data_IF_023113996237
#
_entry.id   IF_023113996237
#
_cell.length_a   1.000
_cell.length_b   1.000
_cell.length_c   1.000
_cell.angle_alpha   90.00
_cell.angle_beta   90.00
_cell.angle_gamma   90.00
#
_symmetry.space_group_name_H-M   'P 1'
#
loop_
_entity.id
_entity.type
_entity.pdbx_description
1 polymer ?
#
# COMPACT_ATOMS: atom_id res chain seq x y z
N UNK A 1 1.33 1.39 -16.65
CA UNK A 1 2.89 1.54 -18.09
C UNK A 1 3.68 0.54 -17.54
N UNK A 2 4.87 0.46 -18.05
CA UNK A 2 6.15 -0.47 -17.91
C UNK A 2 7.07 0.67 -17.14
N UNK A 3 7.81 0.44 -16.54
CA UNK A 3 9.24 1.10 -15.49
C UNK A 3 9.60 1.94 -16.82
N UNK A 4 9.70 1.54 -17.80
CA UNK A 4 10.62 2.68 -18.82
C UNK A 4 9.17 3.63 -19.39
N UNK A 5 8.16 3.79 -19.16
CA UNK A 5 6.91 4.77 -19.21
C UNK A 5 6.04 4.16 -20.63
N UNK A 6 6.67 3.49 -20.85
CA UNK A 6 5.37 2.92 -22.40
C UNK A 6 4.32 2.00 -21.83
N UNK A 7 3.48 1.84 -22.61
CA UNK A 7 2.48 0.90 -22.82
C UNK A 7 2.86 -0.59 -22.38
N UNK A 8 2.86 -1.10 -21.51
CA UNK A 8 2.83 -2.60 -21.57
C UNK A 8 2.02 -3.78 -22.78
N UNK A 9 3.53 -4.01 -22.99
CA UNK A 9 2.82 -5.23 -24.23
C UNK A 9 3.55 -6.60 -24.13
N UNK A 10 3.04 -7.44 -24.46
CA UNK A 10 3.43 -8.76 -24.76
C UNK A 10 4.56 -8.91 -25.73
N UNK A 11 4.23 -8.42 -26.80
CA UNK A 11 5.08 -8.10 -28.17
C UNK A 11 6.56 -7.17 -27.61
N UNK A 12 6.44 -6.31 -26.61
CA UNK A 12 7.74 -5.85 -26.11
C UNK A 12 8.33 -6.30 -24.88
N UNK A 13 7.89 -7.41 -24.51
CA UNK A 13 8.50 -8.08 -22.94
C UNK A 13 8.06 -7.17 -22.31
N UNK A 14 7.86 -6.26 -21.99
CA UNK A 14 7.46 -4.86 -20.91
C UNK A 14 6.48 -5.38 -19.79
N UNK A 15 5.64 -6.39 -20.29
CA UNK A 15 4.76 -6.87 -19.28
C UNK A 15 4.74 -7.00 -17.97
N UNK A 16 4.45 -6.48 -17.30
CA UNK A 16 4.31 -7.02 -15.74
C UNK A 16 3.51 -8.44 -15.19
N UNK A 17 3.76 -9.50 -15.07
CA UNK A 17 2.75 -10.94 -14.94
C UNK A 17 2.21 -10.49 -12.59
N UNK A 18 0.92 -10.06 -13.11
CA UNK A 18 0.22 -10.21 -11.93
C UNK A 18 0.49 -11.88 -10.63
N UNK A 19 0.22 -12.91 -11.20
CA UNK A 19 1.01 -14.24 -10.85
C UNK A 19 2.29 -14.14 -10.46
N UNK A 20 3.23 -13.23 -10.56
CA UNK A 20 4.86 -13.58 -10.89
C UNK A 20 4.94 -12.88 -9.27
N UNK A 21 4.35 -11.59 -9.66
CA UNK A 21 4.48 -10.68 -8.41
C UNK A 21 3.50 -11.22 -7.21
N UNK A 22 2.64 -11.62 -7.21
CA UNK A 22 1.81 -12.47 -5.93
C UNK A 22 2.90 -13.31 -5.21
N UNK A 23 3.31 -14.43 -6.33
CA UNK A 23 4.51 -15.29 -5.65
C UNK A 23 5.77 -14.42 -4.86
N UNK A 24 6.10 -13.67 -5.36
CA UNK A 24 7.48 -13.28 -5.09
C UNK A 24 7.11 -12.02 -3.62
N UNK A 25 5.71 -11.58 -3.90
CA UNK A 25 5.29 -10.20 -2.52
C UNK A 25 4.33 -10.49 -2.20
N UNK A 26 3.72 -11.80 -2.43
CA UNK A 26 2.16 -11.82 -1.24
C UNK A 26 1.41 -11.10 -2.28
N UNK A 27 -0.16 -11.54 -2.33
CA UNK A 27 -1.14 -10.49 -3.01
C UNK A 27 -1.36 -9.40 -2.11
N UNK A 28 -1.43 -9.16 -0.81
CA UNK A 28 -1.73 -8.10 -0.06
C UNK A 28 -0.68 -7.14 -0.09
N UNK A 29 0.46 -7.31 -0.10
CA UNK A 29 1.76 -6.51 -0.96
C UNK A 29 1.08 -5.83 -2.31
N UNK A 30 0.80 -6.45 -2.82
CA UNK A 30 0.84 -6.25 -4.08
C UNK A 30 -0.48 -5.20 -4.27
N UNK A 31 -1.74 -5.88 -3.53
CA UNK A 31 -2.50 -4.53 -4.06
C UNK A 31 -2.86 -3.68 -3.28
N UNK A 32 -2.38 -3.73 -2.45
CA UNK A 32 -2.01 -2.17 -1.63
C UNK A 32 -0.79 -1.77 -2.63
N UNK A 33 0.15 -1.76 -2.98
CA UNK A 33 0.74 -1.16 -3.88
C UNK A 33 0.14 -0.99 -5.12
N UNK A 34 -0.47 -1.49 -5.43
CA UNK A 34 -1.41 -1.08 -6.38
C UNK A 34 -2.04 0.34 -6.04
N UNK A 35 -3.12 0.29 -5.12
CA UNK A 35 -3.71 1.30 -4.55
C UNK A 35 -2.97 2.14 -4.17
N UNK A 36 -1.93 2.48 -3.47
CA UNK A 36 -0.27 3.30 -3.29
C UNK A 36 0.30 4.12 -4.30
N UNK A 37 0.09 3.22 -5.78
CA UNK A 37 1.16 3.85 -6.58
C UNK A 37 0.72 5.11 -7.14
N UNK A 38 -0.12 5.91 -6.79
CA UNK A 38 -0.75 7.18 -6.92
C UNK A 38 -2.79 7.06 -7.45
N UNK A 39 -3.01 8.53 -7.64
CA UNK A 39 -4.24 8.57 -8.13
C UNK A 39 -4.93 7.47 -8.76
N UNK A 40 -6.21 7.03 -8.31
CA UNK A 40 -7.03 6.06 -8.70
C UNK A 40 -7.18 6.28 -10.54
N UNK A 41 -7.60 7.44 -10.88
CA UNK A 41 -7.91 8.20 -12.07
C UNK A 41 -7.09 7.63 -13.17
N UNK A 42 -5.79 7.91 -13.00
CA UNK A 42 -3.91 8.72 -13.23
C UNK A 42 -3.81 6.90 -13.93
N UNK A 43 -2.85 6.95 -15.14
CA UNK A 43 -1.71 6.40 -15.51
C UNK A 43 -1.04 6.20 -15.17
N UNK A 44 -0.07 5.52 -14.36
CA UNK A 44 0.92 5.83 -13.48
C UNK A 44 2.02 4.07 -14.19
N UNK A 45 3.39 4.76 -14.12
CA UNK A 45 4.38 3.74 -14.39
C UNK A 45 4.61 2.82 -13.35
N UNK A 46 4.50 1.49 -13.57
CA UNK A 46 5.26 0.38 -12.18
C UNK A 46 6.67 0.62 -12.00
N UNK A 47 6.56 0.39 -10.72
CA UNK A 47 8.14 1.23 -9.89
C UNK A 47 8.18 -0.46 -9.16
N UNK A 48 8.77 -1.76 -8.94
CA UNK A 48 9.19 -2.80 -8.61
C UNK A 48 10.17 -2.10 -6.92
N UNK A 49 10.60 -0.96 -7.34
CA UNK A 49 11.30 -0.87 -5.67
C UNK A 49 10.03 0.18 -5.00
N UNK A 50 9.24 0.44 -5.14
CA UNK A 50 7.86 1.51 -4.07
C UNK A 50 7.30 -0.32 -3.72
N UNK A 51 7.09 -0.97 -4.47
CA UNK A 51 6.90 -2.55 -3.87
C UNK A 51 7.39 -2.84 -2.64
N UNK A 52 8.74 -2.93 -2.58
CA UNK A 52 9.32 -2.85 -1.69
C UNK A 52 9.46 -2.30 -0.25
N UNK A 53 9.11 -1.17 -0.23
CA UNK A 53 8.54 -0.32 0.72
C UNK A 53 6.73 -0.75 1.46
N UNK A 54 6.31 -0.79 0.36
CA UNK A 54 5.01 -1.40 0.83
C UNK A 54 5.24 -3.07 2.21
N UNK A 55 5.99 -3.83 1.09
CA UNK A 55 6.08 -5.22 1.63
C UNK A 55 6.72 -4.80 3.36
N UNK A 56 7.53 -3.98 3.48
CA UNK A 56 7.97 -3.52 4.88
C UNK A 56 7.35 -3.11 5.76
N UNK A 57 6.04 -2.57 5.24
CA UNK A 57 5.50 -1.93 6.09
C UNK A 57 4.10 -2.77 6.86
N UNK A 58 4.07 -3.63 5.66
CA UNK A 58 3.00 -4.69 5.85
C UNK A 58 3.93 -5.67 6.81
N UNK A 59 5.42 -6.26 6.61
CA UNK A 59 6.09 -7.04 7.23
C UNK A 59 5.87 -6.21 9.24
N UNK A 60 6.24 -5.07 9.17
CA UNK A 60 6.38 -4.42 10.24
C UNK A 60 4.93 -4.26 10.89
N UNK A 61 4.02 -3.99 10.50
CA UNK A 61 2.63 -4.49 11.33
C UNK A 61 2.57 -5.74 11.84
N UNK A 62 2.63 -7.09 11.36
CA UNK A 62 2.52 -8.21 11.80
C UNK A 62 3.36 -8.20 12.32
N UNK A 63 5.12 -7.80 12.58
CA UNK A 63 5.39 -7.53 13.58
C UNK A 63 4.93 -7.04 15.05
N UNK A 64 4.57 -6.45 14.66
CA UNK A 64 3.60 -5.90 15.89
C UNK A 64 2.26 -6.27 16.94
N UNK A 65 2.50 -7.58 15.99
CA UNK A 65 0.60 -8.57 17.14
C UNK A 65 1.51 -9.20 17.88
N UNK A 66 3.15 -9.56 17.75
CA UNK A 66 4.26 -10.12 18.80
C UNK A 66 4.29 -9.08 19.94
N UNK A 67 3.86 -7.69 20.28
CA UNK A 67 4.23 -6.88 21.10
C UNK A 67 2.90 -6.39 21.40
N UNK A 68 2.24 -6.94 21.54
CA UNK A 68 0.95 -6.37 21.88
C UNK A 68 0.59 -6.59 23.53
N UNK A 69 0.26 -5.58 24.56
CA UNK A 69 0.69 -5.88 25.77
C UNK A 69 -0.82 -5.42 26.42
N UNK A 70 -1.57 -6.68 27.01
CA UNK A 70 -2.87 -6.59 27.45
C UNK A 70 -3.12 -5.43 28.08
N UNK A 71 -2.26 -5.55 28.95
CA UNK A 71 -1.95 -4.33 30.45
C UNK A 71 -1.64 -3.06 29.91
N UNK A 72 -1.43 -2.62 28.65
CA UNK A 72 -1.37 -1.09 28.21
C UNK A 72 -2.60 -0.29 28.83
N UNK A 73 -2.14 0.87 28.74
CA UNK A 73 -3.21 1.68 29.30
C UNK A 73 -3.01 3.09 27.67
N UNK A 74 -4.15 3.48 27.56
CA UNK A 74 -4.23 4.52 26.30
C UNK A 74 -3.37 5.52 26.98
N UNK A 75 -2.30 6.20 25.86
CA UNK A 75 -2.37 7.69 26.40
C UNK A 75 -3.16 8.36 25.18
N UNK A 76 -4.06 9.80 25.83
CA UNK A 76 -4.59 10.87 25.21
C UNK A 76 -4.26 11.45 24.28
N UNK A 77 -2.98 11.16 23.80
CA UNK A 77 -1.84 12.05 22.35
C UNK A 77 -2.51 10.57 21.66
N UNK A 78 -2.18 9.19 21.91
CA UNK A 78 -2.44 8.12 21.03
C UNK A 78 -4.01 8.13 20.65
N UNK A 79 -4.83 8.40 21.38
CA UNK A 79 -6.10 7.94 21.09
C UNK A 79 -6.62 9.24 20.27
N UNK A 80 -6.09 10.59 20.53
CA UNK A 80 -5.88 11.94 19.65
C UNK A 80 -5.46 11.31 17.98
N UNK A 81 -4.55 11.20 18.00
CA UNK A 81 -3.79 10.46 16.51
C UNK A 81 -4.57 9.44 15.87
N UNK A 82 -5.01 8.48 16.97
CA UNK A 82 -6.06 6.89 16.40
C UNK A 82 -7.21 7.94 15.52
N UNK A 83 -8.17 8.45 16.28
CA UNK A 83 -9.65 8.78 16.03
C UNK A 83 -9.35 10.22 15.26
N UNK A 84 -8.42 10.80 14.93
CA UNK A 84 -8.05 12.12 13.67
C UNK A 84 -7.67 11.13 12.54
N UNK A 85 -6.92 9.82 12.47
CA UNK A 85 -6.61 9.31 11.51
C UNK A 85 -7.98 8.21 10.97
N UNK A 86 -8.79 7.79 11.64
CA UNK A 86 -9.94 7.11 11.66
C UNK A 86 -10.81 8.17 10.58
N UNK A 87 -10.95 9.44 10.84
CA UNK A 87 -11.99 10.76 10.60
C UNK A 87 -10.98 10.82 9.17
N UNK A 88 -9.60 10.69 9.12
CA UNK A 88 -9.21 11.06 7.74
C UNK A 88 -9.90 9.98 6.51
N UNK A 89 -9.16 8.68 7.25
CA UNK A 89 -9.12 7.69 6.25
C UNK A 89 -10.73 7.20 5.83
N UNK A 90 -11.15 7.30 6.59
CA UNK A 90 -13.49 7.35 6.22
C UNK A 90 -13.27 8.54 4.98
N UNK A 91 -13.05 9.24 5.38
CA UNK A 91 -13.44 10.83 4.01
C UNK A 91 -12.27 10.51 2.54
N UNK A 92 -11.14 10.04 3.01
CA UNK A 92 -10.28 9.91 1.84
C UNK A 92 -10.64 8.22 1.19
N UNK A 93 -11.02 6.88 1.74
CA UNK A 93 -11.78 6.20 1.28
C UNK A 93 -13.00 6.57 0.20
N UNK A 94 -13.95 7.33 0.84
CA UNK A 94 -15.19 7.84 0.29
C UNK A 94 -15.16 8.25 -1.23
N UNK A 95 -14.08 9.29 -0.96
CA UNK A 95 -13.35 10.28 -2.28
C UNK A 95 -12.43 9.34 -3.21
N UNK A 96 -12.28 7.84 -2.83
CA UNK A 96 -11.31 6.89 -3.98
C UNK A 96 -9.79 7.23 -3.28
N UNK A 97 -9.20 8.05 -2.94
CA UNK A 97 -8.15 8.79 -2.38
C UNK A 97 -7.10 7.94 -1.99
N UNK A 98 -6.99 6.68 -2.52
CA UNK A 98 -6.68 5.16 -1.48
C UNK A 98 -4.82 5.73 -1.21
N UNK A 99 -4.51 6.07 -2.53
CA UNK A 99 -2.77 6.63 -2.69
C UNK A 99 -2.33 6.98 -1.19
N UNK A 100 -3.23 8.71 -0.99
CA UNK A 100 -3.42 9.52 0.67
C UNK A 100 -3.14 8.77 1.61
N UNK A 101 -4.52 8.17 1.51
CA UNK A 101 -5.12 6.83 2.28
C UNK A 101 -3.93 5.96 3.13
N UNK A 102 -2.92 5.26 2.39
CA UNK A 102 -1.82 4.53 2.41
C UNK A 102 -0.85 5.11 3.43
N UNK A 103 -0.70 6.53 2.68
CA UNK A 103 0.55 7.47 3.08
C UNK A 103 0.82 7.67 4.31
#
# INVERSE_FOLDING_TARGET
MAEDGRKMSKRRGNVVNPDDVIAEYGADVFRTYEMFMGPFDQAISWNTQGMKGVKKFIDKIIALFDKVDENYQDEAKILTILHQTIKKLTQEIDEFKFNTSIA
#
